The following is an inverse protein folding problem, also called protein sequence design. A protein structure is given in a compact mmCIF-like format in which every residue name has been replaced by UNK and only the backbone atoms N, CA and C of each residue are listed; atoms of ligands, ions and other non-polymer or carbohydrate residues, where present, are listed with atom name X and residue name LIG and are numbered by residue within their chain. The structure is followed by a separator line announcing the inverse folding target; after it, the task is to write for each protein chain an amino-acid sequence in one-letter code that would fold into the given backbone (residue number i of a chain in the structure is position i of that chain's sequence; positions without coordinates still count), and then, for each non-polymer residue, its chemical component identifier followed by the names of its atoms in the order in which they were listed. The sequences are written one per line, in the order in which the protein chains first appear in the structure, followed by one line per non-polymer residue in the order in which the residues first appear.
data_IF_087512979658
#
_entry.id   IF_087512979658
#
_cell.length_a   1.000
_cell.length_b   1.000
_cell.length_c   1.000
_cell.angle_alpha   90.00
_cell.angle_beta   90.00
_cell.angle_gamma   90.00
#
_symmetry.space_group_name_H-M   'P 1'
#
loop_
_entity.id
_entity.type
_entity.pdbx_description
1 polymer ?
#
# COMPACT_ATOMS: atom_id res chain seq x y z
N UNK A 1 7.98 17.95 -1.49
CA UNK A 1 8.08 17.14 -0.17
C UNK A 1 8.48 15.67 -0.90
N UNK A 2 9.01 14.88 0.19
CA UNK A 2 9.99 13.38 -0.31
C UNK A 2 9.08 12.83 1.23
N UNK A 3 8.29 11.65 0.90
CA UNK A 3 7.89 10.95 1.65
C UNK A 3 8.63 9.32 2.01
N UNK A 4 9.34 9.67 2.63
CA UNK A 4 9.65 7.68 2.85
C UNK A 4 8.95 6.99 3.46
N UNK A 5 8.14 5.61 3.10
CA UNK A 5 7.85 4.71 3.83
C UNK A 5 8.39 3.51 4.15
N UNK A 6 7.78 2.65 5.07
CA UNK A 6 8.37 1.36 5.83
C UNK A 6 8.44 0.41 4.35
N UNK A 7 10.03 -0.31 4.25
CA UNK A 7 10.06 -1.24 3.29
C UNK A 7 9.17 -2.35 3.17
N UNK A 8 7.88 -2.38 4.27
CA UNK A 8 6.69 -3.60 4.17
C UNK A 8 5.18 -2.69 4.03
N UNK A 9 5.68 -1.18 3.39
CA UNK A 9 4.15 -0.52 3.15
C UNK A 9 3.17 -0.61 1.49
N UNK A 10 2.20 -1.25 1.70
CA UNK A 10 1.59 -1.06 0.78
C UNK A 10 1.71 0.34 0.07
N UNK A 11 1.81 0.27 -1.48
CA UNK A 11 1.97 2.14 -1.65
C UNK A 11 0.39 2.64 -2.38
N UNK A 12 -0.12 1.56 -2.63
CA UNK A 12 -1.27 2.34 -3.08
C UNK A 12 -2.14 3.51 -1.91
N UNK A 13 -2.37 2.65 -1.05
CA UNK A 13 -3.17 3.38 -0.15
C UNK A 13 -2.20 5.38 0.62
N UNK A 14 -1.01 5.00 0.25
CA UNK A 14 -0.48 6.33 0.39
C UNK A 14 -0.96 7.29 -0.98
N UNK A 15 -0.69 6.50 -1.65
CA UNK A 15 -1.14 7.80 -3.07
C UNK A 15 -2.25 7.84 -3.05
N UNK A 16 -3.14 7.14 -2.94
CA UNK A 16 -4.31 7.72 -2.72
C UNK A 16 -4.86 8.68 -1.89
N UNK A 17 -4.20 8.64 -0.46
CA UNK A 17 -4.28 9.88 0.26
C UNK A 17 -3.36 11.12 -0.37
N UNK A 18 -2.73 11.39 -1.05
CA UNK A 18 -1.63 12.16 -1.43
C UNK A 18 -2.97 13.04 -2.98
N UNK A 19 -3.58 12.42 -3.67
CA UNK A 19 -4.30 12.69 -4.43
C UNK A 19 -5.41 13.68 -3.72
N UNK A 20 -5.90 13.40 -2.37
CA UNK A 20 -6.88 14.27 -1.82
C UNK A 20 -5.81 15.45 -1.46
N UNK A 21 -4.78 15.91 -1.68
CA UNK A 21 -4.45 17.03 -0.96
C UNK A 21 -4.47 17.86 -2.28
N UNK A 22 -5.13 18.90 -1.52
CA UNK A 22 -5.88 20.31 -3.28
C UNK A 22 -4.21 21.32 -3.30
N UNK A 23 -4.43 20.86 -4.83
CA UNK A 23 -3.12 21.78 -5.51
C UNK A 23 -1.84 20.29 -5.44
N UNK A 24 -2.39 19.45 -5.03
CA UNK A 24 -1.12 18.36 -4.74
C UNK A 24 -0.77 17.67 -6.16
N UNK A 25 0.37 17.06 -6.46
CA UNK A 25 0.28 15.86 -7.17
C UNK A 25 1.61 14.71 -7.26
N UNK A 26 1.51 13.44 -7.51
CA UNK A 26 2.54 12.61 -6.97
C UNK A 26 3.26 12.69 -8.36
N UNK A 27 4.59 13.23 -7.80
CA UNK A 27 5.31 13.49 -9.43
C UNK A 27 5.96 11.96 -9.68
N UNK A 28 6.72 11.45 -8.65
CA UNK A 28 6.71 9.77 -8.96
C UNK A 28 7.07 8.95 -7.59
N UNK A 29 6.63 7.90 -7.90
CA UNK A 29 6.79 6.33 -7.06
C UNK A 29 7.97 6.19 -7.13
N UNK A 30 9.30 6.04 -6.11
CA UNK A 30 10.31 5.24 -6.40
C UNK A 30 10.52 3.77 -5.38
N UNK A 31 10.68 2.76 -6.08
CA UNK A 31 11.20 1.79 -5.29
C UNK A 31 12.23 1.62 -5.22
N UNK A 32 13.21 0.92 -4.39
CA UNK A 32 14.64 0.14 -3.98
C UNK A 32 14.72 -0.68 -4.01
N UNK A 33 14.46 -1.63 -5.08
CA UNK A 33 15.29 -3.25 -4.58
C UNK A 33 16.44 -3.65 -4.65
N UNK A 34 17.10 -4.55 -3.88
CA UNK A 34 18.10 -5.18 -3.65
C UNK A 34 18.40 -6.15 -4.65
N UNK A 35 19.77 -6.49 -5.47
CA UNK A 35 19.64 -7.41 -6.68
C UNK A 35 20.38 -8.51 -6.24
N UNK A 36 21.00 -8.71 -5.06
CA UNK A 36 21.97 -9.87 -4.73
C UNK A 36 20.47 -10.35 -4.09
N UNK A 37 19.77 -9.60 -3.45
CA UNK A 37 18.31 -10.33 -2.51
C UNK A 37 17.43 -10.89 -3.55
N UNK A 38 17.12 -10.35 -4.92
CA UNK A 38 16.40 -10.74 -5.58
C UNK A 38 16.95 -11.79 -6.26
N UNK A 39 18.34 -12.04 -6.27
CA UNK A 39 18.84 -13.35 -6.87
C UNK A 39 18.74 -14.53 -5.65
N UNK A 40 19.23 -14.25 -4.97
CA UNK A 40 19.62 -15.22 -3.95
C UNK A 40 17.86 -15.67 -3.12
N UNK A 41 17.26 -14.78 -2.70
CA UNK A 41 15.86 -15.63 -2.05
C UNK A 41 14.99 -15.48 -3.09
N UNK A 42 14.81 -14.54 -3.81
CA UNK A 42 14.15 -15.02 -5.24
C UNK A 42 13.87 -15.10 -6.93
N UNK A 43 14.88 -16.63 -6.57
CA UNK A 43 15.18 -17.08 -7.74
C UNK A 43 15.32 -15.91 -8.94
N UNK A 44 16.79 -15.16 -8.77
CA UNK A 44 16.53 -14.03 -10.11
C UNK A 44 15.45 -13.41 -9.78
N UNK A 45 14.11 -13.36 -9.54
CA UNK A 45 12.90 -12.48 -9.77
C UNK A 45 11.76 -14.12 -10.15
N UNK A 46 11.96 -15.09 -10.46
CA UNK A 46 11.38 -16.15 -11.22
C UNK A 46 10.30 -16.24 -9.87
N UNK A 47 10.81 -15.93 -8.55
CA UNK A 47 9.45 -15.88 -7.65
C UNK A 47 8.44 -15.64 -7.37
N UNK A 48 8.53 -14.08 -7.74
CA UNK A 48 7.75 -13.23 -8.19
C UNK A 48 6.77 -12.86 -8.84
N UNK A 49 7.14 -13.91 -9.80
CA UNK A 49 6.03 -14.29 -11.07
C UNK A 49 5.24 -15.27 -10.76
N UNK A 50 5.02 -16.18 -9.28
CA UNK A 50 4.06 -17.03 -9.23
C UNK A 50 2.24 -16.30 -9.01
N UNK A 51 1.10 -17.24 -9.25
CA UNK A 51 0.58 -16.90 -9.01
C UNK A 51 -0.52 -16.95 -7.76
N UNK A 52 0.24 -18.24 -7.04
CA UNK A 52 -0.33 -18.92 -5.83
C UNK A 52 0.48 -17.92 -4.39
N UNK A 53 0.60 -17.03 -4.56
CA UNK A 53 1.39 -15.82 -3.20
C UNK A 53 0.62 -15.91 -2.32
N UNK A 54 0.37 -15.59 -0.85
CA UNK A 54 -0.39 -14.99 0.23
C UNK A 54 -0.32 -13.65 -0.10
N UNK A 55 -1.75 -13.48 1.07
CA UNK A 55 -1.66 -11.61 0.40
C UNK A 55 -0.38 -11.28 1.80
N UNK A 56 -0.31 -11.78 2.42
CA UNK A 56 0.56 -11.49 3.36
C UNK A 56 2.59 -12.02 3.53
N UNK A 57 2.52 -12.53 2.56
CA UNK A 57 3.46 -12.99 2.11
C UNK A 57 4.47 -11.56 1.48
N UNK A 58 5.98 -11.55 1.60
CA UNK A 58 7.01 -10.75 1.56
C UNK A 58 7.29 -10.50 0.04
N UNK A 59 7.01 -11.51 -0.69
CA UNK A 59 6.61 -12.04 -2.11
C UNK A 59 5.78 -11.18 -3.05
N UNK A 60 4.79 -10.78 -2.40
CA UNK A 60 3.64 -10.21 -2.59
C UNK A 60 3.28 -8.36 -2.46
N UNK A 61 3.96 -8.46 -1.68
CA UNK A 61 4.36 -6.79 -1.52
C UNK A 61 5.27 -6.54 -1.97
N UNK A 62 6.38 -7.06 -2.25
CA UNK A 62 7.45 -7.30 -3.42
C UNK A 62 6.86 -6.61 -4.65
N UNK A 63 5.94 -7.75 -4.88
CA UNK A 63 5.57 -7.60 -6.46
C UNK A 63 4.45 -6.20 -6.49
N UNK A 64 3.47 -5.63 -5.54
CA UNK A 64 3.07 -4.86 -5.31
C UNK A 64 4.07 -3.12 -5.50
N UNK A 65 5.05 -3.48 -4.73
CA UNK A 65 5.85 -2.41 -4.41
C UNK A 65 6.74 -2.08 -6.35
N UNK A 66 6.43 -3.06 -6.61
CA UNK A 66 7.34 -2.92 -8.10
C UNK A 66 6.46 -2.60 -8.98
N UNK A 67 5.03 -2.70 -9.30
CA UNK A 67 4.43 -3.33 -10.20
C UNK A 67 4.10 -1.41 -10.23
N UNK A 68 3.20 -1.14 -8.61
CA UNK A 68 3.27 0.45 -8.09
C UNK A 68 4.23 1.65 -8.84
N UNK A 69 5.27 1.10 -8.75
CA UNK A 69 6.25 2.40 -9.22
C UNK A 69 6.70 2.94 -10.51
N UNK A 70 6.70 4.20 -10.69
CA UNK A 70 6.87 4.83 -12.04
C UNK A 70 8.37 4.68 -12.14
N UNK A 71 9.58 4.64 -10.98
CA UNK A 71 10.86 4.31 -11.13
C UNK A 71 11.49 3.35 -10.22
N UNK A 72 11.95 2.15 -11.09
CA UNK A 72 12.96 1.59 -10.08
C UNK A 72 14.03 1.49 -10.13
N UNK A 73 14.87 1.49 -8.73
CA UNK A 73 16.23 1.12 -8.67
C UNK A 73 16.62 0.14 -7.99
N UNK A 74 17.87 -0.68 -8.96
CA UNK A 74 18.07 -1.92 -8.26
C UNK A 74 19.14 -1.74 -8.16
N UNK A 75 19.42 -1.77 -6.89
CA UNK A 75 20.68 -1.20 -6.05
C UNK A 75 21.35 -2.46 -6.00
N UNK A 76 22.99 -2.56 -5.84
CA UNK A 76 23.90 -3.36 -5.65
C UNK A 76 23.61 -4.33 -6.68
N UNK A 77 24.56 -3.35 -8.04
CA UNK A 77 24.76 -4.32 -9.05
C UNK A 77 25.67 -5.11 -9.38
N UNK A 78 26.74 -4.19 -8.45
CA UNK A 78 27.82 -5.07 -8.10
C UNK A 78 28.20 -6.50 -7.37
N UNK A 79 27.09 -6.69 -7.12
CA UNK A 79 27.17 -8.25 -6.14
C UNK A 79 26.42 -9.21 -7.26
N UNK A 80 25.79 -8.91 -8.24
CA UNK A 80 25.46 -10.10 -9.08
C UNK A 80 25.77 -9.75 -10.75
N UNK A 81 26.30 -10.94 -11.09
CA UNK A 81 26.91 -11.14 -12.55
C UNK A 81 25.43 -10.42 -13.69
N UNK A 82 25.92 -10.39 -15.04
CA UNK A 82 25.43 -9.36 -15.83
C UNK A 82 24.21 -10.41 -16.36
N UNK A 83 24.71 -12.13 -16.28
CA UNK A 83 23.28 -12.47 -16.54
C UNK A 83 22.41 -12.94 -15.45
N UNK A 84 22.38 -12.41 -14.16
CA UNK A 84 21.34 -12.50 -13.01
C UNK A 84 21.06 -11.13 -13.35
N UNK A 85 21.16 -10.14 -13.89
CA UNK A 85 21.08 -8.87 -14.04
C UNK A 85 20.01 -8.71 -15.26
N UNK A 86 20.41 -9.73 -16.34
CA UNK A 86 19.42 -9.33 -17.22
C UNK A 86 18.20 -10.41 -16.98
N UNK A 87 18.37 -11.64 -16.07
CA UNK A 87 16.74 -11.67 -15.64
C UNK A 87 16.32 -11.38 -14.94
N UNK A 88 16.63 -10.24 -13.76
CA UNK A 88 16.11 -9.53 -12.77
C UNK A 88 15.08 -8.58 -13.59
N UNK A 89 15.56 -7.75 -15.03
CA UNK A 89 15.22 -7.12 -16.07
C UNK A 89 14.20 -7.77 -16.18
N UNK A 90 14.08 -8.77 -16.93
CA UNK A 90 13.26 -9.42 -17.46
C UNK A 90 11.91 -9.58 -16.66
N UNK A 91 12.06 -9.94 -15.46
CA UNK A 91 11.18 -10.37 -14.61
C UNK A 91 10.05 -8.67 -13.69
N UNK A 92 11.19 -7.87 -14.04
CA UNK A 92 10.64 -6.74 -13.73
C UNK A 92 9.91 -5.64 -14.97
N UNK A 93 10.39 -5.82 -15.96
CA UNK A 93 9.74 -5.62 -17.45
C UNK A 93 8.35 -6.47 -17.61
N UNK A 94 8.12 -7.68 -16.37
CA UNK A 94 7.31 -8.53 -17.16
C UNK A 94 5.95 -7.41 -16.07
N UNK A 95 6.68 -7.45 -14.46
CA UNK A 95 5.66 -6.69 -13.65
C UNK A 95 5.29 -5.20 -14.01
N UNK A 96 5.93 -4.47 -14.63
CA UNK A 96 5.74 -3.27 -14.77
C UNK A 96 6.48 -3.00 -16.16
N UNK A 97 5.71 -3.04 -16.97
CA UNK A 97 6.46 -2.95 -18.19
C UNK A 97 6.74 -1.08 -18.42
N UNK A 98 6.08 0.11 -17.74
CA UNK A 98 5.95 1.11 -18.42
C UNK A 98 7.24 2.00 -16.80
N UNK A 99 7.56 0.69 -16.30
CA UNK A 99 8.76 1.38 -15.38
C UNK A 99 10.41 2.19 -15.86
N UNK A 100 10.57 3.03 -15.29
CA UNK A 100 11.85 3.53 -15.64
C UNK A 100 12.75 2.82 -13.98
N UNK A 101 13.57 2.01 -15.14
CA UNK A 101 14.46 1.10 -14.31
C UNK A 101 15.68 1.67 -14.49
N UNK A 102 16.64 2.23 -13.12
CA UNK A 102 17.43 2.86 -12.68
C UNK A 102 18.78 1.36 -11.85
N UNK A 103 19.62 1.11 -12.30
CA UNK A 103 20.36 0.30 -12.17
C UNK A 103 21.38 0.78 -11.30
N UNK A 104 22.28 0.45 -10.22
CA UNK A 104 23.58 1.58 -9.42
C UNK A 104 24.12 0.40 -8.25
N UNK A 105 24.99 1.24 -7.72
CA UNK A 105 25.72 0.61 -6.67
C UNK A 105 25.83 1.70 -5.75
N UNK A 106 25.39 1.48 -4.34
CA UNK A 106 25.47 2.52 -3.11
C UNK A 106 24.16 3.05 -3.61
N UNK A 107 23.07 3.46 -4.22
CA UNK A 107 22.45 4.38 -4.23
C UNK A 107 22.71 5.79 -5.33
N UNK A 108 24.09 5.32 -6.47
CA UNK A 108 24.00 6.46 -6.52
C UNK A 108 23.20 6.69 -8.21
N UNK A 109 22.48 7.84 -7.86
CA UNK A 109 21.47 8.35 -8.85
C UNK A 109 21.57 9.75 -9.18
N UNK A 110 21.26 10.49 -9.92
CA UNK A 110 21.26 11.66 -10.46
C UNK A 110 19.87 12.23 -9.61
N UNK A 111 19.82 13.16 -9.01
CA UNK A 111 18.25 13.80 -8.80
C UNK A 111 17.45 13.68 -9.42
N UNK A 112 17.77 14.67 -10.25
CA UNK A 112 16.81 14.72 -11.94
C UNK A 112 16.40 13.57 -12.81
N UNK A 113 16.96 12.25 -12.51
CA UNK A 113 16.24 11.08 -12.70
C UNK A 113 14.94 11.01 -11.49
N UNK A 114 14.80 11.53 -10.15
CA UNK A 114 13.80 11.31 -9.54
C UNK A 114 13.33 12.12 -9.18
N UNK A 115 13.22 13.76 -9.28
CA UNK A 115 12.55 14.36 -8.60
C UNK A 115 12.14 15.36 -10.16
N UNK A 116 10.93 15.97 -10.12
CA UNK A 116 10.49 16.78 -11.25
C UNK A 116 10.21 15.96 -12.45
N UNK A 117 9.79 14.50 -11.88
CA UNK A 117 9.93 13.94 -13.69
C UNK A 117 8.55 13.68 -13.97
N UNK A 118 7.36 14.22 -13.25
CA UNK A 118 6.07 13.74 -13.95
C UNK A 118 6.18 12.69 -14.60
N UNK A 119 6.46 11.57 -13.66
CA UNK A 119 6.45 10.51 -14.47
C UNK A 119 5.23 9.33 -13.78
N UNK A 120 4.95 9.38 -12.71
CA UNK A 120 3.71 9.16 -12.13
C UNK A 120 2.47 9.35 -12.70
N UNK A 121 1.64 8.11 -13.16
CA UNK A 121 0.55 8.24 -13.65
C UNK A 121 -0.60 7.45 -12.85
N UNK A 122 -1.43 7.69 -12.99
CA UNK A 122 -2.56 6.51 -11.88
C UNK A 122 -2.84 5.93 -13.21
N UNK A 123 -3.70 6.22 -14.32
CA UNK A 123 -4.24 5.22 -15.26
C UNK A 123 -2.88 4.10 -15.41
N UNK A 124 -1.80 4.24 -16.42
CA UNK A 124 -0.56 3.48 -16.14
C UNK A 124 -0.29 2.72 -15.19
N UNK A 125 -0.70 2.73 -13.94
CA UNK A 125 -0.42 2.11 -12.72
C UNK A 125 -1.50 1.01 -12.72
N UNK A 126 -2.47 1.40 -13.09
CA UNK A 126 -3.66 0.54 -12.95
C UNK A 126 -3.81 -0.51 -14.34
N UNK A 127 -3.73 0.01 -15.57
CA UNK A 127 -3.39 -0.92 -16.85
C UNK A 127 -2.68 -2.21 -16.22
N UNK A 128 -1.98 -2.19 -14.92
CA UNK A 128 -1.02 -3.36 -14.88
C UNK A 128 -2.04 -4.49 -14.89
N UNK A 129 -2.38 -5.35 -14.58
CA UNK A 129 -2.87 -6.76 -14.79
C UNK A 129 -3.02 -7.12 -13.51
N UNK A 130 -2.35 -7.16 -12.53
CA UNK A 130 -2.24 -7.03 -11.25
C UNK A 130 -3.02 -6.60 -9.95
N UNK A 131 -3.23 -4.75 -10.53
CA UNK A 131 -3.92 -3.96 -10.31
C UNK A 131 -5.43 -4.07 -10.35
N UNK A 132 -5.55 -4.40 -11.50
CA UNK A 132 -6.80 -4.76 -11.51
C UNK A 132 -7.92 -5.49 -10.98
N UNK A 133 -7.18 -6.73 -11.30
CA UNK A 133 -7.16 -7.97 -10.32
C UNK A 133 -7.59 -7.45 -8.53
N UNK A 134 -6.56 -7.00 -7.86
CA UNK A 134 -6.62 -6.72 -6.54
C UNK A 134 -7.69 -5.46 -6.55
N UNK A 135 -8.03 -4.46 -7.46
CA UNK A 135 -9.31 -3.94 -7.15
C UNK A 135 -10.36 -4.39 -6.67
N UNK A 136 -10.74 -5.46 -8.49
CA UNK A 136 -11.98 -5.84 -8.36
C UNK A 136 -11.95 -7.05 -7.07
N UNK A 137 -11.07 -7.28 -6.54
CA UNK A 137 -11.34 -8.23 -5.00
C UNK A 137 -11.38 -7.59 -3.93
N UNK A 138 -10.83 -5.76 -4.36
CA UNK A 138 -11.59 -5.08 -2.96
C UNK A 138 -12.86 -4.74 -3.20
N UNK A 139 -13.22 -4.64 -4.12
CA UNK A 139 -14.76 -3.74 -4.38
C UNK A 139 -15.57 -5.32 -3.94
N UNK A 140 -15.61 -6.61 -4.20
CA UNK A 140 -16.12 -7.49 -3.62
C UNK A 140 -16.00 -7.63 -2.53
N UNK A 141 -15.10 -7.36 -1.32
CA UNK A 141 -14.88 -7.82 0.11
C UNK A 141 -16.01 -6.64 0.51
N UNK A 142 -15.42 -5.40 -0.05
CA UNK A 142 -16.99 -4.41 0.53
C UNK A 142 -18.12 -4.50 0.35
N UNK A 143 -18.82 -5.05 -0.63
CA UNK A 143 -20.06 -5.58 -1.14
C UNK A 143 -20.72 -6.90 -0.06
N UNK A 144 -19.58 -7.67 0.46
CA UNK A 144 -20.49 -8.55 1.61
C UNK A 144 -20.54 -7.84 2.53
N UNK A 145 -20.25 -7.09 3.43
CA UNK A 145 -19.89 -6.30 4.69
C UNK A 145 -21.80 -5.55 4.58
N UNK A 146 -22.16 -5.12 3.79
CA UNK A 146 -23.59 -4.68 3.86
C UNK A 146 -24.34 -5.14 3.71
N UNK A 147 -24.50 -6.53 3.24
CA UNK A 147 -25.68 -7.62 3.73
C UNK A 147 -26.03 -8.25 4.97
N UNK A 148 -25.10 -8.04 6.32
CA UNK A 148 -25.60 -8.38 7.62
C UNK A 148 -26.23 -7.32 8.50
N UNK A 149 -27.30 -6.28 8.25
CA UNK A 149 -28.34 -5.30 8.84
C UNK A 149 -29.60 -5.34 8.25
N UNK A 150 -29.94 -7.02 8.71
CA UNK A 150 -31.47 -6.85 8.79
C UNK A 150 -31.54 -6.35 10.14
N UNK A 151 -31.98 -5.41 10.36
CA UNK A 151 -33.03 -5.04 11.53
C UNK A 151 -34.08 -5.27 12.18
N UNK A 152 -35.02 -6.82 12.20
CA UNK A 152 -36.48 -6.35 13.05
C UNK A 152 -36.22 -5.75 13.85
N UNK A 153 -37.21 -4.62 13.68
CA UNK A 153 -38.14 -3.80 14.34
C UNK A 153 -39.26 -4.71 14.43
N UNK A 154 -38.88 -5.21 15.45
CA UNK A 154 -39.99 -5.85 16.67
C UNK A 154 -40.75 -4.39 17.45
N UNK A 155 -41.74 -3.70 17.06
CA UNK A 155 -42.73 -2.72 17.65
C UNK A 155 -42.79 -3.22 19.51
N UNK A 156 -42.47 -2.49 19.94
CA UNK A 156 -42.70 -2.18 21.31
C UNK A 156 -43.88 -1.15 21.47
N UNK A 157 -44.83 -1.94 21.70
CA UNK A 157 -45.97 -0.69 22.41
C UNK A 157 -45.24 -0.04 23.84
N UNK A 158 -45.38 0.68 23.71
CA UNK A 158 -44.72 1.47 25.12
C UNK A 158 -46.43 2.42 25.67
N UNK A 159 -47.18 1.72 26.64
CA UNK A 159 -48.15 1.69 27.88
C UNK A 159 -47.47 2.93 28.95
N UNK A 160 -48.42 4.31 28.95
CA UNK A 160 -47.81 5.05 29.76
C UNK A 160 -48.40 5.07 30.68
N UNK A 161 -47.26 4.80 32.06
CA UNK A 161 -47.88 5.01 33.66
C UNK A 161 -46.72 6.06 33.76
N UNK A 162 -47.52 7.18 33.94
CA UNK A 162 -46.75 8.31 35.27
C UNK A 162 -46.92 7.92 36.51
N UNK A 163 -45.65 7.51 37.05
CA UNK A 163 -45.40 7.98 38.98
C UNK A 163 -44.41 8.79 39.04
N UNK A 164 -44.19 10.10 39.00
CA UNK A 164 -43.12 11.29 40.15
C UNK A 164 -42.79 10.54 41.53
N UNK A 165 -41.51 10.16 41.89
CA UNK A 165 -40.88 10.51 43.10
C UNK A 165 -39.80 11.03 43.09
N UNK A 166 -39.61 12.25 43.71
CA UNK A 166 -38.28 12.46 43.99
C UNK A 166 -37.53 12.09 44.64
N UNK A 167 -36.28 12.10 45.08
CA UNK A 167 -35.09 11.60 45.52
C UNK A 167 -33.98 12.81 45.49
N UNK A 168 -33.92 13.29 46.48
CA UNK A 168 -32.88 14.45 47.00
C UNK A 168 -31.72 13.46 47.84
N UNK A 169 -30.60 13.91 47.52
CA UNK A 169 -29.43 13.78 48.27
C UNK A 169 -28.58 14.77 47.80
N UNK A 170 -27.88 15.38 49.04
CA UNK A 170 -27.23 16.43 49.39
C UNK A 170 -25.61 15.82 48.90
N UNK A 171 -24.44 16.94 49.06
CA UNK A 171 -23.52 17.14 48.96
C UNK A 171 -22.75 16.73 50.37
N UNK A 172 -21.68 16.28 50.25
CA UNK A 172 -20.69 15.88 50.95
C UNK A 172 -19.01 16.63 49.88
N UNK A 173 -18.76 17.49 50.38
CA UNK A 173 -17.17 18.09 50.56
C UNK A 173 -16.61 17.22 51.42
N UNK A 174 -15.18 17.47 51.64
CA UNK A 174 -14.50 17.67 52.74
C UNK A 174 -12.60 16.57 51.99
N UNK A 175 -11.97 17.60 51.86
CA UNK A 175 -10.58 17.65 52.79
C UNK A 175 -9.51 16.42 52.37
N UNK A 176 -8.10 16.40 52.32
CA UNK A 176 -7.03 17.18 52.47
C UNK A 176 -5.82 15.75 52.49
N UNK A 177 -5.02 16.33 51.87
CA UNK A 177 -3.23 15.88 52.15
C UNK A 177 -2.58 14.48 52.39
N UNK A 178 -1.96 14.03 51.18
CA UNK A 178 -0.18 14.34 51.89
C UNK A 178 0.21 13.88 50.30
#
# INVERSE_FOLDING_TARGET
LLIESSGVCEPMPIAQAIETIENGYLDNVVSVVDAKRLVDEFSEGAQLLKKDMGEEDIESLLVQQIEFCSTLIINKKDLVTEDQMKKVRAVVTKLQPHVKVIETTRCQVPLEDLLATKRFDFEKVFESAGWVAELEKRAEEYDDDDEECDHDHEHCDHDHHDEHEHCDHDHHDEHEHH
#
